data_IF_040898575040
#
_entry.id   IF_040898575040
#
_cell.length_a   1.000
_cell.length_b   1.000
_cell.length_c   1.000
_cell.angle_alpha   90.00
_cell.angle_beta   90.00
_cell.angle_gamma   90.00
#
_symmetry.space_group_name_H-M   'P 1'
#
loop_
_entity.id
_entity.type
_entity.pdbx_description
1 polymer ?
#
# COMPACT_ATOMS: atom_id res chain seq x y z
N UNK A 1 19.35 -14.05 -5.39
CA UNK A 1 20.30 -15.58 -6.24
C UNK A 1 19.05 -16.55 -6.83
N UNK A 2 19.29 -16.52 -8.49
CA UNK A 2 18.69 -16.88 -8.99
C UNK A 2 19.03 -18.63 -9.66
N UNK A 3 19.64 -19.45 -7.98
CA UNK A 3 19.30 -20.91 -8.15
C UNK A 3 19.46 -21.34 -6.96
N UNK A 4 18.29 -22.45 -6.89
CA UNK A 4 18.24 -22.92 -5.35
C UNK A 4 18.41 -24.18 -5.48
N UNK A 5 18.86 -25.32 -4.61
CA UNK A 5 19.15 -26.80 -4.68
C UNK A 5 19.05 -27.16 -3.18
N UNK A 6 17.26 -27.15 -3.50
CA UNK A 6 16.81 -28.26 -2.33
C UNK A 6 16.89 -29.70 -2.48
N UNK A 7 17.29 -29.78 -1.00
CA UNK A 7 17.48 -31.26 -0.86
C UNK A 7 17.15 -32.49 -1.04
N UNK A 8 16.41 -32.51 -2.23
CA UNK A 8 15.73 -33.65 -2.90
C UNK A 8 15.49 -33.27 -4.42
N UNK A 9 15.49 -32.50 -4.99
CA UNK A 9 15.82 -32.42 -6.60
C UNK A 9 17.12 -31.62 -7.12
N UNK A 10 16.92 -31.39 -8.08
CA UNK A 10 18.13 -31.03 -9.10
C UNK A 10 17.87 -29.44 -9.13
N UNK A 11 19.22 -28.70 -9.20
CA UNK A 11 19.44 -27.62 -9.26
C UNK A 11 18.06 -26.58 -9.74
N UNK A 12 17.70 -25.77 -9.42
CA UNK A 12 16.27 -24.94 -9.84
C UNK A 12 16.60 -23.52 -10.41
N UNK A 13 16.44 -23.38 -11.77
CA UNK A 13 16.19 -21.63 -11.14
C UNK A 13 15.30 -20.41 -11.18
N UNK A 14 15.11 -20.13 -10.38
CA UNK A 14 14.27 -19.45 -9.49
C UNK A 14 14.26 -17.65 -9.52
N UNK A 15 13.17 -16.87 -10.11
CA UNK A 15 13.51 -15.82 -10.50
C UNK A 15 12.30 -15.29 -9.49
N UNK A 16 12.24 -14.56 -8.47
CA UNK A 16 11.00 -14.52 -7.46
C UNK A 16 11.37 -13.37 -7.06
N UNK A 17 10.52 -12.31 -6.57
CA UNK A 17 10.40 -11.07 -6.34
C UNK A 17 9.31 -11.31 -4.85
N UNK A 18 9.58 -10.79 -3.80
CA UNK A 18 9.11 -10.67 -2.30
C UNK A 18 8.42 -9.12 -2.22
N UNK A 19 7.10 -8.88 -2.17
CA UNK A 19 6.87 -7.84 -1.59
C UNK A 19 6.27 -7.66 -0.78
N UNK A 20 6.21 -6.92 0.47
CA UNK A 20 5.65 -6.63 1.41
C UNK A 20 4.95 -5.25 1.61
N UNK A 21 4.40 -5.39 2.47
CA UNK A 21 4.04 -3.78 3.04
C UNK A 21 3.88 -3.97 4.33
N UNK A 22 4.53 -2.36 4.99
CA UNK A 22 4.62 -2.03 6.54
C UNK A 22 4.25 -0.64 6.89
N UNK A 23 3.51 -0.75 7.97
CA UNK A 23 3.46 0.93 8.22
C UNK A 23 4.95 1.56 8.43
N UNK A 24 5.16 2.75 8.91
CA UNK A 24 6.14 3.85 8.86
C UNK A 24 6.77 3.54 10.52
N UNK A 25 6.11 3.39 11.36
CA UNK A 25 7.01 3.09 12.81
C UNK A 25 7.42 1.35 12.92
N UNK A 26 6.46 0.64 12.39
CA UNK A 26 7.25 -1.17 12.50
C UNK A 26 8.30 -0.85 11.68
N UNK A 27 8.11 -0.28 10.42
CA UNK A 27 9.31 -0.27 9.33
C UNK A 27 11.00 0.48 10.48
N UNK A 28 10.26 1.44 10.94
CA UNK A 28 11.33 1.96 11.59
C UNK A 28 12.21 1.13 12.88
N UNK A 29 11.31 0.30 13.74
CA UNK A 29 11.16 -0.88 14.81
C UNK A 29 12.56 -2.06 13.92
N UNK A 30 11.75 -2.02 12.81
CA UNK A 30 12.57 -2.97 11.56
C UNK A 30 14.03 -2.16 11.17
N UNK A 31 13.79 -1.39 11.23
CA UNK A 31 15.64 -0.78 10.45
C UNK A 31 16.31 -0.70 12.04
N UNK A 32 15.95 -0.61 12.81
CA UNK A 32 17.05 -0.64 14.44
C UNK A 32 17.41 -2.04 15.11
N UNK A 33 16.76 -3.09 14.22
CA UNK A 33 17.38 -4.45 14.85
C UNK A 33 18.93 -4.72 13.64
N UNK A 34 19.51 -5.02 14.29
CA UNK A 34 20.61 -5.56 13.96
C UNK A 34 20.49 -6.87 13.23
N UNK A 35 19.90 -7.93 13.55
CA UNK A 35 19.97 -9.02 13.12
C UNK A 35 18.64 -8.74 11.93
N UNK A 36 18.65 -8.15 11.03
CA UNK A 36 17.73 -7.97 9.99
C UNK A 36 18.64 -7.18 9.19
N UNK A 37 19.89 -6.79 9.25
CA UNK A 37 20.49 -6.05 8.32
C UNK A 37 20.81 -6.15 7.24
N UNK A 38 21.35 -7.99 6.81
CA UNK A 38 21.72 -8.60 5.58
C UNK A 38 20.34 -8.46 4.73
N UNK A 39 19.41 -8.49 5.30
CA UNK A 39 17.62 -8.18 4.74
C UNK A 39 17.53 -6.82 4.37
N UNK A 40 17.66 -5.76 5.08
CA UNK A 40 17.56 -4.29 4.82
C UNK A 40 18.60 -4.30 3.73
N UNK A 41 19.70 -4.74 3.31
CA UNK A 41 21.11 -4.38 2.46
C UNK A 41 20.06 -4.67 0.87
N UNK A 42 19.53 -5.83 1.14
CA UNK A 42 18.57 -6.42 -0.22
C UNK A 42 17.06 -6.18 -0.66
N UNK A 43 16.50 -5.28 0.41
CA UNK A 43 15.07 -4.40 0.31
C UNK A 43 14.97 -3.02 -0.43
N UNK A 44 14.24 -2.83 -1.61
CA UNK A 44 14.14 -1.11 -1.47
C UNK A 44 13.16 -1.19 -0.95
N UNK A 45 12.90 0.29 -0.24
CA UNK A 45 11.90 1.06 0.23
C UNK A 45 10.73 1.58 -1.08
N UNK A 46 9.78 1.77 -0.81
CA UNK A 46 8.80 2.29 -1.84
C UNK A 46 8.26 2.67 -0.77
N UNK A 47 8.03 4.33 -0.76
CA UNK A 47 7.12 5.18 -0.09
C UNK A 47 5.88 5.42 -0.64
N UNK A 48 4.78 5.19 -0.11
CA UNK A 48 3.64 5.13 -0.63
C UNK A 48 2.80 6.77 -0.29
N UNK A 49 3.04 7.97 -0.92
CA UNK A 49 2.59 9.08 0.38
C UNK A 49 0.90 8.92 -0.39
N UNK A 50 0.58 10.00 0.98
CA UNK A 50 -1.27 10.05 1.07
C UNK A 50 -1.69 10.89 -0.55
N UNK A 51 -2.67 10.32 -0.79
CA UNK A 51 -3.11 11.30 -1.81
C UNK A 51 -4.22 12.30 -1.30
N UNK A 52 -3.54 13.30 -1.62
CA UNK A 52 -4.15 14.79 -1.61
C UNK A 52 -4.52 15.03 -2.63
N UNK A 53 -4.89 14.78 -3.54
CA UNK A 53 -5.35 15.23 -4.86
C UNK A 53 -7.27 14.92 -5.36
N UNK A 54 -7.96 15.39 -4.46
CA UNK A 54 -9.40 15.45 -4.90
C UNK A 54 -9.84 14.28 -6.01
N UNK A 55 -9.32 14.85 -7.23
CA UNK A 55 -9.79 13.57 -8.35
C UNK A 55 -9.30 12.41 -8.27
N UNK A 56 -8.16 12.36 -7.85
CA UNK A 56 -7.75 10.88 -7.62
C UNK A 56 -8.27 10.11 -6.29
N UNK A 57 -8.84 10.91 -5.47
CA UNK A 57 -9.25 10.21 -4.15
C UNK A 57 -11.01 10.02 -4.60
N UNK A 58 -11.88 10.80 -5.97
CA UNK A 58 -13.04 10.57 -5.83
C UNK A 58 -13.12 9.27 -7.07
N UNK A 59 -11.64 8.85 -8.17
CA UNK A 59 -11.69 7.45 -8.57
C UNK A 59 -11.48 6.50 -7.57
N UNK A 60 -10.88 7.09 -6.85
CA UNK A 60 -10.68 5.41 -5.75
C UNK A 60 -12.00 5.22 -4.93
N UNK A 61 -13.19 5.76 -4.99
CA UNK A 61 -14.41 6.27 -4.07
C UNK A 61 -15.21 5.74 -5.66
N UNK A 62 -15.25 5.91 -6.75
CA UNK A 62 -15.73 5.70 -7.41
C UNK A 62 -15.59 3.91 -8.31
N UNK A 63 -14.26 3.71 -8.11
CA UNK A 63 -14.39 2.07 -7.83
C UNK A 63 -14.89 1.15 -6.62
N UNK A 64 -15.07 1.34 -5.74
CA UNK A 64 -15.98 0.70 -4.74
C UNK A 64 -17.54 0.62 -4.71
N UNK A 65 -17.87 2.68 -4.70
CA UNK A 65 -19.10 3.10 -4.98
C UNK A 65 -19.76 3.36 -6.25
N UNK A 66 -19.98 2.06 -6.83
CA UNK A 66 -20.33 2.14 -8.41
C UNK A 66 -22.02 1.90 -8.38
N UNK A 67 -22.57 1.81 -8.78
CA UNK A 67 -23.93 1.22 -9.55
C UNK A 67 -23.72 -0.46 -9.62
N UNK A 68 -22.46 -0.41 -10.49
CA UNK A 68 -21.96 -2.47 -10.24
C UNK A 68 -22.10 -2.88 -9.06
N UNK A 69 -21.13 -2.43 -8.61
CA UNK A 69 -20.78 -2.74 -6.83
C UNK A 69 -21.92 -2.46 -5.75
N UNK A 70 -22.66 -1.22 -5.57
CA UNK A 70 -24.04 -1.58 -4.44
C UNK A 70 -25.35 -1.23 -5.20
N UNK A 71 -25.58 -2.59 -5.36
CA UNK A 71 -26.82 -2.69 -6.13
C UNK A 71 -27.91 -2.14 -4.75
N UNK A 72 -29.35 -2.06 -5.58
CA UNK A 72 -30.15 -1.52 -4.79
C UNK A 72 -30.09 -0.04 -3.74
N UNK A 73 -28.85 0.23 -3.48
CA UNK A 73 -28.41 1.52 -2.49
C UNK A 73 -28.70 2.69 -3.46
N UNK A 74 -29.52 3.82 -3.85
CA UNK A 74 -29.41 5.29 -4.11
C UNK A 74 -27.92 6.07 -3.34
N UNK A 75 -27.16 6.41 -4.44
CA UNK A 75 -25.75 7.41 -3.60
C UNK A 75 -26.53 8.83 -4.12
N UNK A 76 -26.64 9.58 -3.24
CA UNK A 76 -27.01 11.36 -3.81
C UNK A 76 -25.66 11.70 -4.51
N UNK A 77 -25.93 12.67 -5.63
CA UNK A 77 -25.44 13.35 -6.47
C UNK A 77 -24.42 13.77 -5.52
N UNK A 78 -23.16 14.27 -5.63
CA UNK A 78 -22.33 15.10 -5.24
C UNK A 78 -21.97 13.59 -3.45
N UNK A 79 -22.25 12.84 -3.31
CA UNK A 79 -21.91 12.38 -1.83
C UNK A 79 -20.43 11.53 -2.06
N UNK A 80 -19.35 11.32 -3.60
CA UNK A 80 -18.53 10.56 -3.80
C UNK A 80 -17.44 12.32 -3.34
N UNK A 81 -17.98 13.06 -3.64
CA UNK A 81 -17.38 14.11 -4.17
C UNK A 81 -16.95 14.92 -2.98
N UNK A 82 -17.77 15.11 -1.70
CA UNK A 82 -18.20 15.30 -0.76
C UNK A 82 -17.02 14.27 -0.05
N UNK A 83 -16.84 13.42 0.22
CA UNK A 83 -16.17 11.97 1.11
C UNK A 83 -14.87 12.47 1.03
N UNK A 84 -14.44 12.33 -0.26
CA UNK A 84 -13.12 12.42 -1.24
C UNK A 84 -12.53 13.97 -0.28
N UNK A 85 -13.33 15.05 -0.61
CA UNK A 85 -13.31 16.29 0.11
C UNK A 85 -12.99 15.89 1.48
N UNK A 86 -13.64 15.49 2.32
CA UNK A 86 -13.07 15.85 3.35
C UNK A 86 -11.72 14.82 3.64
N UNK A 87 -12.00 13.41 3.05
CA UNK A 87 -10.96 12.59 3.47
C UNK A 87 -9.33 13.09 3.22
N UNK A 88 -9.56 13.95 1.60
CA UNK A 88 -8.45 14.81 1.57
C UNK A 88 -7.62 15.80 2.40
N UNK A 89 -8.78 17.08 2.99
CA UNK A 89 -8.51 17.57 4.24
C UNK A 89 -8.28 16.87 5.37
N UNK A 90 -8.75 16.09 6.00
CA UNK A 90 -7.69 15.39 6.90
C UNK A 90 -6.45 14.92 6.53
N UNK A 91 -5.93 14.87 5.54
CA UNK A 91 -4.15 14.53 5.24
C UNK A 91 -3.56 15.83 5.22
N UNK A 92 -4.34 17.11 4.99
CA UNK A 92 -3.29 18.68 4.36
C UNK A 92 -2.59 18.62 5.85
N UNK A 93 -3.27 18.76 7.02
CA UNK A 93 -2.65 18.71 8.46
C UNK A 93 -1.60 17.78 8.26
N UNK A 94 -0.41 17.76 8.95
CA UNK A 94 0.67 17.21 9.88
C UNK A 94 -0.08 15.85 11.22
N UNK A 95 -0.20 15.00 11.43
CA UNK A 95 -0.46 14.73 12.09
C UNK A 95 0.54 14.88 13.42
N UNK A 96 -0.40 15.51 14.64
CA UNK A 96 0.11 15.63 15.64
C UNK A 96 0.89 14.46 16.62
N UNK A 97 2.10 14.84 16.46
CA UNK A 97 2.98 13.76 17.23
C UNK A 97 2.71 13.50 18.83
#
# INVERSE_FOLDING_TARGET
EHQIKPKKFPQTFIDEVIIGHTNEPEYRRLQNNEYMEALRDRTVKVDIPYITKLNEEIKIYEKDYNPAKIRGKHIAPHTIEMAAMWAVLTRLEDPKK
#
